data_IF_252252214629
#
_entry.id   IF_252252214629
#
_cell.length_a   1.000
_cell.length_b   1.000
_cell.length_c   1.000
_cell.angle_alpha   90.00
_cell.angle_beta   90.00
_cell.angle_gamma   90.00
#
_symmetry.space_group_name_H-M   'P 1'
#
loop_
_entity.id
_entity.type
_entity.pdbx_description
1 polymer ?
#
# COMPACT_ATOMS: atom_id res chain seq x y z
N UNK A 1 -2.35 -20.71 -33.58
CA UNK A 1 -1.81 -20.68 -34.78
C UNK A 1 -1.08 -19.40 -34.53
N UNK A 2 0.66 -20.24 -34.45
CA UNK A 2 1.83 -19.23 -34.31
C UNK A 2 2.54 -17.99 -33.50
N UNK A 3 1.89 -18.24 -32.12
CA UNK A 3 1.96 -17.36 -31.28
C UNK A 3 3.10 -17.99 -30.19
N UNK A 4 2.85 -19.39 -29.84
CA UNK A 4 3.26 -20.00 -28.83
C UNK A 4 4.61 -20.66 -28.97
N UNK A 5 5.65 -19.90 -29.28
CA UNK A 5 7.21 -20.65 -29.35
C UNK A 5 8.25 -19.89 -29.38
N UNK A 6 8.04 -19.23 -27.99
CA UNK A 6 8.93 -18.02 -27.77
C UNK A 6 9.21 -18.47 -26.27
N UNK A 7 8.97 -19.22 -25.82
CA UNK A 7 9.60 -19.74 -24.16
C UNK A 7 10.86 -20.45 -24.61
N UNK A 8 12.03 -19.70 -25.00
CA UNK A 8 13.31 -20.83 -24.87
C UNK A 8 13.80 -21.28 -23.65
N UNK A 9 13.74 -22.79 -23.37
CA UNK A 9 14.45 -23.03 -22.44
C UNK A 9 15.69 -22.64 -22.39
N UNK A 10 15.96 -22.32 -21.13
CA UNK A 10 17.17 -21.72 -21.01
C UNK A 10 17.42 -23.29 -20.20
N UNK A 11 18.64 -23.95 -20.10
CA UNK A 11 19.27 -25.13 -19.92
C UNK A 11 20.10 -25.04 -18.49
N UNK A 12 19.77 -25.57 -17.66
CA UNK A 12 20.37 -25.41 -16.46
C UNK A 12 22.67 -25.07 -16.58
N UNK A 13 22.74 -25.76 -17.81
CA UNK A 13 24.03 -25.84 -18.62
C UNK A 13 24.51 -24.51 -19.20
N UNK A 14 23.70 -23.78 -19.74
CA UNK A 14 23.84 -22.20 -20.33
C UNK A 14 24.67 -21.31 -19.05
N UNK A 15 23.98 -21.90 -17.62
CA UNK A 15 24.13 -20.77 -16.54
C UNK A 15 25.81 -21.24 -15.86
N UNK A 16 25.87 -22.84 -15.80
CA UNK A 16 27.10 -23.02 -15.38
C UNK A 16 28.19 -22.52 -15.71
N UNK A 17 28.04 -22.18 -17.34
CA UNK A 17 29.85 -21.99 -18.42
C UNK A 17 29.74 -19.99 -17.45
N UNK A 18 28.70 -19.35 -17.13
CA UNK A 18 28.93 -17.94 -17.23
C UNK A 18 29.87 -17.74 -15.73
N UNK A 19 29.05 -18.48 -14.90
CA UNK A 19 29.59 -18.43 -13.89
C UNK A 19 31.55 -18.91 -13.56
N UNK A 20 31.31 -19.55 -14.12
CA UNK A 20 33.21 -20.03 -13.98
C UNK A 20 34.14 -19.25 -14.80
N UNK A 21 33.37 -18.46 -15.81
CA UNK A 21 34.02 -17.28 -16.66
C UNK A 21 34.18 -16.23 -15.43
N UNK A 22 33.37 -15.79 -14.88
CA UNK A 22 33.34 -14.83 -14.11
C UNK A 22 34.35 -14.91 -12.46
N UNK A 23 34.63 -16.44 -12.30
CA UNK A 23 35.32 -16.46 -11.33
C UNK A 23 36.82 -16.64 -11.49
N UNK A 24 37.15 -17.21 -12.84
CA UNK A 24 38.76 -17.12 -13.50
C UNK A 24 38.73 -15.13 -13.70
N UNK A 25 38.11 -14.83 -13.77
CA UNK A 25 38.22 -13.17 -14.19
C UNK A 25 38.13 -12.53 -12.70
N UNK A 26 37.50 -12.90 -11.98
CA UNK A 26 37.53 -12.10 -10.45
C UNK A 26 39.30 -12.92 -9.37
N UNK A 27 39.71 -14.05 -10.11
CA UNK A 27 40.88 -14.24 -9.54
C UNK A 27 42.08 -13.73 -10.18
N UNK A 28 42.07 -13.37 -11.55
CA UNK A 28 43.40 -12.73 -11.92
C UNK A 28 43.38 -11.25 -11.81
N UNK A 29 42.20 -10.57 -11.09
CA UNK A 29 42.38 -9.06 -11.14
C UNK A 29 42.80 -9.14 -9.41
N UNK A 30 42.66 -10.24 -8.71
CA UNK A 30 42.56 -10.54 -7.62
C UNK A 30 44.21 -10.14 -7.04
N UNK A 31 44.97 -10.73 -8.24
CA UNK A 31 46.58 -11.35 -7.67
C UNK A 31 47.34 -10.04 -8.33
N UNK A 32 46.84 -9.67 -9.22
CA UNK A 32 47.85 -7.92 -9.22
C UNK A 32 47.37 -7.03 -8.57
N UNK A 33 46.15 -7.27 -7.39
CA UNK A 33 45.90 -5.57 -6.99
C UNK A 33 46.57 -6.30 -5.48
N UNK A 34 47.26 -7.37 -4.72
CA UNK A 34 47.60 -7.75 -3.62
C UNK A 34 48.56 -7.25 -3.47
N UNK A 35 49.84 -7.45 -4.50
CA UNK A 35 51.24 -6.90 -4.62
C UNK A 35 51.23 -5.80 -4.13
N UNK A 36 50.61 -4.65 -4.24
CA UNK A 36 50.84 -3.33 -4.24
C UNK A 36 50.31 -2.60 -2.96
N UNK A 37 49.66 -3.67 -1.91
CA UNK A 37 49.12 -3.40 -0.61
C UNK A 37 50.00 -3.70 0.40
N UNK A 38 50.32 -4.53 -0.23
CA UNK A 38 51.44 -4.91 1.23
C UNK A 38 50.97 -6.12 2.45
N UNK A 39 49.51 -6.73 1.92
CA UNK A 39 48.51 -7.29 2.54
C UNK A 39 48.90 -8.80 2.17
N UNK A 40 48.92 -9.65 3.54
CA UNK A 40 48.80 -10.96 3.52
C UNK A 40 47.71 -11.81 2.69
N UNK A 41 47.70 -12.42 1.56
CA UNK A 41 47.16 -13.38 0.67
C UNK A 41 45.49 -14.33 1.74
N UNK A 42 46.30 -14.63 2.85
CA UNK A 42 45.58 -15.38 3.88
C UNK A 42 44.08 -14.15 4.27
N UNK A 43 44.91 -12.71 4.75
CA UNK A 43 43.64 -11.76 5.22
C UNK A 43 42.84 -11.49 4.41
N UNK A 44 43.07 -11.55 2.99
CA UNK A 44 41.56 -11.32 1.89
C UNK A 44 41.44 -11.94 1.94
N UNK A 45 41.68 -13.70 1.42
CA UNK A 45 40.63 -14.12 1.01
C UNK A 45 39.51 -14.51 1.75
N UNK A 46 39.73 -14.48 3.36
CA UNK A 46 39.16 -14.19 4.70
C UNK A 46 37.81 -13.03 4.31
N UNK A 47 38.28 -11.89 3.97
CA UNK A 47 37.18 -10.42 3.87
C UNK A 47 36.44 -10.92 2.66
N UNK A 48 37.03 -11.11 1.32
CA UNK A 48 36.17 -11.50 0.45
C UNK A 48 35.15 -12.72 0.40
N UNK A 49 35.57 -13.58 1.24
CA UNK A 49 34.47 -14.74 1.09
C UNK A 49 33.32 -14.13 2.18
N UNK A 50 33.60 -13.76 3.37
CA UNK A 50 32.84 -13.29 4.43
C UNK A 50 32.08 -11.65 3.78
N UNK A 51 32.57 -10.64 3.11
CA UNK A 51 31.65 -10.02 2.60
C UNK A 51 30.92 -11.17 1.36
N UNK A 52 31.48 -12.04 0.32
CA UNK A 52 30.16 -11.93 -0.81
C UNK A 52 29.67 -13.16 0.12
N UNK A 53 29.74 -14.18 0.97
CA UNK A 53 28.63 -14.68 1.77
C UNK A 53 27.42 -13.85 2.39
N UNK A 54 28.12 -12.71 3.08
CA UNK A 54 26.92 -11.74 3.31
C UNK A 54 25.94 -11.00 2.43
N UNK A 55 26.55 -10.78 0.87
CA UNK A 55 25.81 -9.98 0.14
C UNK A 55 24.99 -10.92 -0.32
N UNK A 56 25.33 -12.32 -0.70
CA UNK A 56 24.48 -13.59 -1.20
C UNK A 56 23.39 -13.60 -0.21
N UNK A 57 23.32 -13.54 0.90
CA UNK A 57 22.41 -14.36 2.16
C UNK A 57 21.46 -12.86 2.49
N UNK A 58 21.90 -11.79 2.02
CA UNK A 58 21.00 -10.51 2.18
C UNK A 58 20.12 -10.75 0.26
N UNK A 59 20.43 -10.76 -0.79
CA UNK A 59 19.86 -10.96 -1.78
C UNK A 59 19.19 -12.42 -1.76
N UNK A 60 19.61 -13.22 -0.94
CA UNK A 60 17.87 -15.06 -1.13
C UNK A 60 17.31 -14.17 -0.48
N UNK A 61 17.77 -13.59 0.91
CA UNK A 61 16.48 -12.84 1.63
C UNK A 61 15.90 -12.33 1.08
N UNK A 62 15.58 -10.97 0.42
CA UNK A 62 15.06 -10.38 -0.31
C UNK A 62 14.28 -11.09 -1.37
N UNK A 63 14.97 -11.85 -2.50
CA UNK A 63 14.32 -13.03 -3.38
C UNK A 63 13.31 -13.69 -2.72
N UNK A 64 13.38 -14.60 -1.49
CA UNK A 64 12.38 -14.89 -0.69
C UNK A 64 11.14 -14.45 -0.57
N UNK A 65 11.52 -12.99 0.03
CA UNK A 65 10.35 -11.88 0.30
C UNK A 65 9.73 -11.80 -0.63
N UNK A 66 10.02 -11.68 -2.28
CA UNK A 66 9.31 -11.39 -3.38
C UNK A 66 8.84 -12.09 -3.73
N UNK A 67 9.47 -13.76 -3.70
CA UNK A 67 8.83 -14.84 -4.23
C UNK A 67 7.11 -14.99 -2.93
N UNK A 68 7.18 -14.85 -1.98
CA UNK A 68 6.27 -14.89 -1.33
C UNK A 68 5.26 -13.84 -1.09
N UNK A 69 5.81 -12.62 -1.38
CA UNK A 69 4.49 -11.56 -1.69
C UNK A 69 4.20 -11.61 -3.09
N UNK A 70 4.32 -12.05 -3.98
CA UNK A 70 4.15 -13.14 -5.43
C UNK A 70 3.30 -13.97 -5.38
N UNK A 71 3.60 -14.57 -4.46
CA UNK A 71 2.87 -16.02 -4.32
C UNK A 71 1.54 -15.33 -3.13
N UNK A 72 1.33 -14.67 -2.90
CA UNK A 72 0.57 -14.36 -1.90
C UNK A 72 -0.60 -13.31 -3.15
N UNK A 73 0.04 -12.76 -3.76
CA UNK A 73 -0.50 -11.80 -4.86
C UNK A 73 -1.54 -12.81 -6.03
N UNK A 74 -0.74 -13.92 -6.67
CA UNK A 74 -1.35 -15.09 -7.45
C UNK A 74 -2.47 -15.86 -6.72
N UNK A 75 -2.03 -16.19 -5.29
CA UNK A 75 -3.80 -16.44 -4.32
C UNK A 75 -4.72 -15.61 -4.15
N UNK A 76 -4.84 -14.04 -4.57
CA UNK A 76 -5.72 -13.69 -4.10
C UNK A 76 -7.06 -14.25 -4.80
N UNK A 77 -8.05 -14.51 -3.79
CA UNK A 77 -9.70 -14.68 -4.69
C UNK A 77 -10.31 -14.20 -6.03
N UNK A 78 -10.39 -14.41 -6.87
CA UNK A 78 -11.28 -14.01 -7.90
C UNK A 78 -12.83 -14.11 -8.08
N UNK A 79 -13.15 -12.79 -7.55
CA UNK A 79 -14.27 -12.44 -6.81
C UNK A 79 -15.19 -11.38 -7.75
N UNK A 80 -16.99 -11.92 -7.68
CA UNK A 80 -17.60 -10.76 -7.73
C UNK A 80 -17.78 -9.28 -7.00
N UNK A 81 -16.88 -8.31 -7.61
CA UNK A 81 -16.80 -7.19 -6.44
C UNK A 81 -17.60 -6.24 -6.47
N UNK A 82 -18.67 -6.18 -7.62
CA UNK A 82 -19.74 -5.47 -7.50
C UNK A 82 -20.70 -6.42 -6.42
N UNK A 83 -21.18 -7.19 -7.08
CA UNK A 83 -21.94 -8.43 -6.13
C UNK A 83 -21.72 -8.36 -4.83
N UNK A 84 -20.42 -8.27 -4.13
CA UNK A 84 -19.90 -8.42 -2.74
C UNK A 84 -19.96 -6.73 -2.38
N UNK A 85 -19.77 -6.09 -3.09
CA UNK A 85 -20.15 -4.55 -2.44
C UNK A 85 -21.44 -4.63 -2.32
N UNK A 86 -22.40 -4.44 -3.21
CA UNK A 86 -23.38 -4.61 -3.19
C UNK A 86 -24.24 -5.40 -1.60
N UNK A 87 -24.10 -6.64 -1.52
CA UNK A 87 -24.22 -7.63 0.09
C UNK A 87 -23.50 -6.33 0.97
N UNK A 88 -22.33 -5.81 1.19
CA UNK A 88 -21.69 -5.25 2.13
C UNK A 88 -22.80 -4.10 2.43
N UNK A 89 -23.17 -2.95 1.32
CA UNK A 89 -23.74 -2.16 1.37
C UNK A 89 -25.33 -2.32 2.36
N UNK A 90 -26.07 -3.43 1.79
CA UNK A 90 -26.95 -4.22 2.13
C UNK A 90 -26.55 -4.31 3.88
N UNK A 91 -25.93 -5.08 3.95
CA UNK A 91 -25.15 -5.37 5.32
C UNK A 91 -24.82 -3.93 6.37
N UNK A 92 -24.36 -3.12 5.70
CA UNK A 92 -24.17 -1.60 6.28
C UNK A 92 -25.72 -1.40 6.59
N UNK A 93 -26.29 -1.15 5.59
CA UNK A 93 -27.63 -0.18 5.78
C UNK A 93 -28.94 -1.07 6.27
N UNK A 94 -28.44 -2.60 7.02
CA UNK A 94 -29.29 -3.17 7.68
C UNK A 94 -28.80 -2.89 9.61
N UNK A 95 -27.73 -2.19 9.36
CA UNK A 95 -26.38 -2.11 11.01
C UNK A 95 -25.55 -3.35 11.60
N UNK A 96 -25.81 -4.36 10.56
CA UNK A 96 -24.46 -5.54 10.61
C UNK A 96 -23.29 -5.29 9.96
N UNK A 97 -22.62 -4.35 10.82
CA UNK A 97 -21.48 -3.57 10.66
C UNK A 97 -20.47 -5.11 10.56
N UNK A 98 -20.96 -6.05 11.23
CA UNK A 98 -19.52 -7.28 10.99
C UNK A 98 -19.56 -8.01 9.62
N UNK A 99 -20.75 -8.47 8.53
CA UNK A 99 -21.21 -8.84 7.74
C UNK A 99 -20.28 -7.90 7.07
N UNK A 100 -20.90 -6.51 6.84
CA UNK A 100 -19.89 -5.47 6.34
C UNK A 100 -18.55 -5.44 6.13
N UNK A 101 -18.01 -5.27 7.50
CA UNK A 101 -16.74 -5.40 7.21
C UNK A 101 -15.93 -6.88 6.70
N UNK A 102 -16.75 -7.81 6.63
CA UNK A 102 -15.96 -9.10 6.43
C UNK A 102 -16.36 -8.61 4.65
N UNK A 103 -17.17 -8.91 4.12
CA UNK A 103 -17.38 -8.54 2.66
C UNK A 103 -16.82 -7.37 2.01
N UNK A 104 -16.58 -6.07 2.97
CA UNK A 104 -15.24 -4.92 2.19
C UNK A 104 -13.86 -5.56 2.61
N UNK A 105 -13.46 -6.18 3.55
CA UNK A 105 -11.94 -6.91 3.51
C UNK A 105 -12.01 -7.64 2.57
N UNK A 106 -12.90 -8.59 1.79
CA UNK A 106 -13.02 -9.52 0.71
C UNK A 106 -12.41 -9.08 -0.49
N UNK A 107 -13.23 -7.96 -0.65
CA UNK A 107 -13.10 -7.08 -1.44
C UNK A 107 -11.32 -6.54 -2.02
N UNK A 108 -10.69 -6.23 -0.99
CA UNK A 108 -9.78 -5.58 -0.57
C UNK A 108 -8.57 -6.70 -0.70
N UNK A 109 -8.86 -7.86 -0.15
CA UNK A 109 -8.08 -9.00 -0.46
C UNK A 109 -8.11 -9.64 -1.64
N UNK A 110 -9.18 -9.02 -2.58
CA UNK A 110 -9.28 -9.80 -3.73
C UNK A 110 -7.86 -9.52 -4.91
N UNK A 111 -8.49 -10.26 -6.24
CA UNK A 111 -7.12 -9.28 -7.40
C UNK A 111 -8.14 -8.42 -7.79
N UNK A 112 -8.54 -7.29 -7.41
CA UNK A 112 -9.19 -6.75 -8.26
C UNK A 112 -8.45 -5.26 -9.24
N UNK A 113 -8.54 -5.06 -9.89
CA UNK A 113 -7.97 -3.55 -10.30
C UNK A 113 -8.91 -2.56 -10.46
N UNK A 114 -9.85 -2.62 -10.13
CA UNK A 114 -11.22 -1.59 -10.30
C UNK A 114 -11.13 -0.47 -9.36
N UNK A 115 -10.18 0.11 -9.51
CA UNK A 115 -9.71 1.45 -8.62
C UNK A 115 -11.19 2.23 -7.82
N UNK A 116 -12.03 2.29 -8.69
CA UNK A 116 -13.75 2.84 -8.48
C UNK A 116 -14.43 1.96 -7.33
N UNK A 117 -14.42 0.62 -7.31
CA UNK A 117 -14.78 0.03 -6.51
C UNK A 117 -13.81 -0.26 -5.10
N UNK A 118 -12.88 -0.09 -5.40
CA UNK A 118 -11.87 0.30 -4.23
C UNK A 118 -12.02 1.43 -3.28
N UNK A 119 -11.76 2.43 -4.17
CA UNK A 119 -12.23 3.60 -3.31
C UNK A 119 -13.62 3.77 -2.68
N UNK A 120 -14.33 3.04 -3.01
CA UNK A 120 -15.98 3.09 -2.06
C UNK A 120 -15.71 2.46 -1.59
N UNK A 121 -15.15 1.13 -1.74
CA UNK A 121 -14.45 -0.24 -0.29
C UNK A 121 -14.52 0.60 1.01
N UNK A 122 -13.31 1.23 0.57
CA UNK A 122 -12.36 2.20 1.97
C UNK A 122 -13.06 2.82 2.56
N UNK A 123 -13.63 3.85 1.51
CA UNK A 123 -14.94 5.23 2.48
C UNK A 123 -15.91 3.94 3.58
N UNK A 124 -16.47 2.76 3.02
CA UNK A 124 -17.57 2.19 3.90
C UNK A 124 -16.99 1.56 4.53
N UNK A 125 -15.41 0.37 4.70
CA UNK A 125 -14.73 0.74 5.51
C UNK A 125 -14.61 1.55 6.62
N UNK A 126 -14.01 2.55 6.17
CA UNK A 126 -13.64 3.69 7.26
C UNK A 126 -15.51 4.08 8.17
N UNK A 127 -16.20 4.31 7.23
CA UNK A 127 -17.51 4.64 7.84
C UNK A 127 -18.36 3.46 9.20
N UNK A 128 -18.03 1.90 8.47
CA UNK A 128 -18.23 1.01 9.56
C UNK A 128 -17.74 0.86 10.28
N UNK A 129 -16.02 1.46 10.88
CA UNK A 129 -15.46 1.42 11.77
C UNK A 129 -15.49 2.03 12.74
N UNK A 130 -16.03 3.52 12.21
CA UNK A 130 -16.64 4.63 13.18
C UNK A 130 -17.93 4.46 13.83
N UNK A 131 -18.63 3.43 13.21
CA UNK A 131 -19.91 2.99 13.82
C UNK A 131 -19.98 2.15 15.15
N UNK A 132 -18.93 1.27 14.46
CA UNK A 132 -18.46 0.66 15.48
C UNK A 132 -17.26 0.59 16.67
N UNK A 133 -17.16 2.47 16.85
CA UNK A 133 -16.62 2.83 17.70
C UNK A 133 -14.87 2.62 17.78
N UNK A 134 -14.23 2.29 16.70
CA UNK A 134 -13.17 1.56 15.98
C UNK A 134 -12.20 2.86 15.09
N UNK A 135 -12.32 3.87 15.94
CA UNK A 135 -12.04 4.87 15.44
C UNK A 135 -10.63 4.89 14.38
N UNK A 136 -9.36 4.47 15.29
CA UNK A 136 -7.97 4.32 14.41
C UNK A 136 -8.42 3.47 13.31
N UNK A 137 -8.78 2.36 13.38
CA UNK A 137 -9.22 1.38 11.93
C UNK A 137 -10.52 2.35 11.26
N UNK A 138 -11.09 2.99 11.40
CA UNK A 138 -11.69 4.20 11.04
C UNK A 138 -10.87 5.00 10.19
N UNK A 139 -9.96 5.70 10.38
CA UNK A 139 -8.97 6.76 10.28
C UNK A 139 -7.75 6.22 9.57
N UNK A 140 -7.59 5.12 9.55
CA UNK A 140 -6.81 4.14 8.50
C UNK A 140 -7.55 3.71 7.15
N UNK A 141 -8.54 3.66 7.41
CA UNK A 141 -9.31 3.08 5.88
C UNK A 141 -9.52 4.58 5.24
N UNK A 142 -10.47 5.39 6.14
CA UNK A 142 -10.53 7.29 5.15
C UNK A 142 -9.12 8.13 4.70
N UNK A 143 -8.12 7.29 5.59
CA UNK A 143 -6.87 8.10 5.13
C UNK A 143 -6.41 6.98 4.01
N UNK A 144 -6.36 5.65 3.58
CA UNK A 144 -6.03 5.19 1.85
C UNK A 144 -7.10 5.67 1.30
N UNK A 145 -8.01 5.98 1.63
CA UNK A 145 -9.11 6.97 0.25
C UNK A 145 -8.98 7.95 0.64
N UNK A 146 -8.33 8.49 1.21
CA UNK A 146 -7.78 9.90 0.35
C UNK A 146 -6.48 10.17 -0.33
N UNK A 147 -5.66 9.33 0.50
CA UNK A 147 -4.34 9.12 -0.30
C UNK A 147 -4.20 8.69 -1.77
N UNK A 148 -4.78 7.42 -1.73
CA UNK A 148 -4.29 6.83 -2.79
C UNK A 148 -5.91 6.47 -4.26
N UNK A 149 -6.58 7.61 -3.40
CA UNK A 149 -7.55 6.89 -4.52
C UNK A 149 -8.80 8.57 -4.56
N UNK A 150 -7.97 9.89 -4.30
CA UNK A 150 -8.66 11.29 -4.27
C UNK A 150 -8.83 11.37 -5.98
N UNK A 151 -8.87 10.98 -6.75
CA UNK A 151 -8.91 11.09 -7.92
C UNK A 151 -10.23 10.64 -8.88
N UNK A 152 -11.13 10.07 -7.64
CA UNK A 152 -12.72 9.33 -7.98
C UNK A 152 -13.61 10.47 -7.02
N UNK A 153 -14.50 10.98 -7.74
CA UNK A 153 -15.47 12.16 -6.41
C UNK A 153 -16.60 11.43 -6.16
N UNK A 154 -16.78 9.82 -6.14
CA UNK A 154 -18.03 9.37 -5.55
C UNK A 154 -17.40 9.26 -3.78
N UNK A 155 -18.26 9.67 -3.10
CA UNK A 155 -18.32 9.75 -1.86
C UNK A 155 -17.16 10.92 -1.45
N UNK A 156 -16.16 11.71 -2.15
CA UNK A 156 -14.89 12.21 -1.62
C UNK A 156 -15.17 13.24 -0.53
N UNK A 157 -16.23 14.06 -1.11
CA UNK A 157 -16.47 14.75 0.30
C UNK A 157 -16.77 14.45 1.37
N UNK A 158 -17.66 13.41 1.89
CA UNK A 158 -17.96 12.25 2.84
C UNK A 158 -16.64 11.92 3.38
N UNK A 159 -16.06 11.57 2.85
CA UNK A 159 -14.47 10.94 3.13
C UNK A 159 -13.94 11.69 4.00
N UNK A 160 -13.69 12.96 3.46
CA UNK A 160 -12.87 14.24 4.01
C UNK A 160 -13.64 14.93 5.29
N UNK A 161 -14.91 14.79 5.41
CA UNK A 161 -15.46 14.88 6.22
C UNK A 161 -15.64 14.09 7.99
N UNK A 162 -15.43 12.47 7.45
CA UNK A 162 -15.64 11.59 8.43
C UNK A 162 -13.99 11.76 8.51
N UNK A 163 -13.01 11.48 7.81
CA UNK A 163 -11.60 11.56 8.30
C UNK A 163 -11.22 12.64 9.22
N UNK A 164 -11.74 13.97 9.05
CA UNK A 164 -11.56 15.07 10.27
C UNK A 164 -12.09 14.54 10.75
N UNK A 165 -13.18 14.30 11.23
CA UNK A 165 -14.65 13.72 12.31
C UNK A 165 -13.84 12.79 13.30
N UNK A 166 -13.25 11.63 12.43
CA UNK A 166 -12.02 10.29 13.13
C UNK A 166 -10.72 11.17 14.26
N UNK A 167 -10.37 12.16 12.77
CA UNK A 167 -9.10 12.45 13.56
C UNK A 167 -9.20 13.76 14.73
N UNK A 168 -10.43 14.28 14.90
CA UNK A 168 -10.67 14.89 16.25
C UNK A 168 -11.28 14.09 17.37
N UNK A 169 -11.67 13.03 16.86
CA UNK A 169 -12.53 11.66 18.22
C UNK A 169 -10.83 11.04 18.60
N UNK A 170 -9.85 11.04 18.04
CA UNK A 170 -8.65 10.22 18.76
C UNK A 170 -7.58 11.54 18.80
N UNK A 171 -8.19 12.58 19.03
CA UNK A 171 -7.29 14.31 19.51
C UNK A 171 -6.46 14.92 18.75
N UNK A 172 -6.38 13.89 17.59
CA UNK A 172 -5.23 15.01 16.63
C UNK A 172 -6.24 16.24 16.07
N UNK A 173 -6.07 17.07 16.98
CA UNK A 173 -7.04 18.50 16.45
C UNK A 173 -6.32 19.19 15.51
N UNK A 174 -5.05 19.16 14.91
CA UNK A 174 -4.17 19.61 14.00
C UNK A 174 -4.69 19.16 12.81
N UNK A 175 -4.65 18.51 13.20
CA UNK A 175 -4.82 17.49 11.41
C UNK A 175 -6.14 17.80 11.21
N UNK A 176 -7.29 16.98 11.95
CA UNK A 176 -8.54 17.15 11.62
C UNK A 176 -9.00 18.80 11.20
N UNK A 177 -8.32 19.69 11.70
CA UNK A 177 -8.96 20.96 11.07
C UNK A 177 -7.80 21.44 9.95
N UNK A 178 -6.89 20.78 9.72
CA UNK A 178 -6.29 20.59 8.14
C UNK A 178 -7.27 20.46 7.21
N UNK A 179 -7.84 18.74 7.24
CA UNK A 179 -9.12 18.14 6.59
C UNK A 179 -10.06 19.06 6.34
N UNK A 180 -10.95 19.87 7.36
CA UNK A 180 -11.87 20.35 7.47
C UNK A 180 -11.86 21.83 6.73
N UNK A 181 -10.62 21.90 6.55
CA UNK A 181 -10.54 23.37 5.92
C UNK A 181 -9.89 23.05 4.19
N UNK A 182 -9.32 21.87 4.28
CA UNK A 182 -9.00 21.50 2.85
C UNK A 182 -10.30 21.20 2.06
N UNK A 183 -11.51 20.10 2.89
CA UNK A 183 -12.90 19.82 2.52
C UNK A 183 -13.92 21.20 2.31
N UNK A 184 -13.70 22.72 2.72
CA UNK A 184 -14.62 23.67 2.77
C UNK A 184 -14.19 24.65 1.20
N UNK A 185 -12.63 24.77 1.42
CA UNK A 185 -12.01 25.74 0.28
C UNK A 185 -11.68 25.01 -0.90
N UNK A 186 -11.02 23.59 -0.97
CA UNK A 186 -10.69 23.06 -1.93
C UNK A 186 -11.63 22.13 -2.79
N UNK A 187 -12.91 22.12 -2.38
CA UNK A 187 -13.87 21.16 -2.92
C UNK A 187 -15.29 21.57 -2.92
N UNK A 188 -14.97 23.13 -2.36
CA UNK A 188 -16.13 23.97 -2.45
C UNK A 188 -17.46 23.69 -3.70
N UNK A 189 -16.74 23.51 -4.98
CA UNK A 189 -17.46 23.54 -5.94
C UNK A 189 -18.31 22.42 -6.84
N UNK A 190 -17.48 20.87 -6.50
CA UNK A 190 -18.01 19.86 -6.45
C UNK A 190 -18.91 19.12 -5.74
N UNK A 191 -18.99 19.54 -4.60
CA UNK A 191 -19.68 18.88 -3.67
C UNK A 191 -21.19 19.20 -2.96
N UNK A 192 -21.39 18.46 -2.06
CA UNK A 192 -22.23 18.43 -1.36
C UNK A 192 -22.32 19.42 -0.30
N UNK A 193 -23.58 20.71 -0.92
CA UNK A 193 -23.61 21.87 0.22
C UNK A 193 -23.48 21.77 1.68
N UNK A 194 -24.76 20.39 1.94
CA UNK A 194 -24.79 19.58 3.61
C UNK A 194 -23.94 19.51 4.30
N UNK A 195 -22.54 18.56 3.24
CA UNK A 195 -21.57 18.37 3.70
C UNK A 195 -20.45 19.17 4.45
N UNK A 196 -20.43 20.54 3.11
CA UNK A 196 -19.81 21.74 3.45
C UNK A 196 -20.10 22.54 4.67
N UNK A 197 -21.49 22.93 4.91
CA UNK A 197 -22.20 23.10 5.96
C UNK A 197 -22.06 22.40 7.22
N UNK A 198 -21.63 20.92 7.31
CA UNK A 198 -21.49 20.39 8.51
C UNK A 198 -19.73 19.98 8.69
N UNK A 199 -19.38 20.24 7.94
CA UNK A 199 -17.92 21.00 7.83
C UNK A 199 -17.42 22.24 8.53
N UNK A 200 -17.93 22.91 8.17
CA UNK A 200 -17.72 24.39 8.75
C UNK A 200 -18.34 24.46 10.16
N UNK A 201 -19.41 23.60 10.49
CA UNK A 201 -19.88 23.35 11.49
C UNK A 201 -19.26 22.72 12.99
N UNK A 202 -18.64 21.87 12.20
CA UNK A 202 -17.80 21.24 13.23
C UNK A 202 -16.64 21.75 13.27
N UNK A 203 -16.04 22.22 12.17
CA UNK A 203 -14.20 23.15 12.05
C UNK A 203 -15.03 24.33 13.67
N UNK A 204 -15.70 25.25 13.47
CA UNK A 204 -16.34 26.45 14.57
C UNK A 204 -16.35 25.87 16.13
N UNK A 205 -16.97 23.95 16.27
CA UNK A 205 -16.87 23.16 17.36
C UNK A 205 -15.71 23.43 18.25
N UNK A 206 -14.89 22.82 16.88
CA UNK A 206 -13.06 22.11 17.84
C UNK A 206 -12.42 23.61 17.28
N UNK A 207 -12.90 24.65 17.74
CA UNK A 207 -12.00 25.68 18.06
C UNK A 207 -10.81 26.23 16.59
N UNK A 208 -10.95 25.73 15.27
CA UNK A 208 -10.15 25.46 14.54
C UNK A 208 -9.45 26.82 14.09
N UNK A 209 -9.10 27.89 14.46
CA UNK A 209 -8.57 28.87 14.49
C UNK A 209 -8.51 29.18 12.66
N UNK A 210 -9.26 29.95 11.93
CA UNK A 210 -8.82 30.58 10.50
C UNK A 210 -7.37 30.65 10.73
N UNK A 211 -6.37 29.57 9.96
CA UNK A 211 -4.83 29.94 10.00
C UNK A 211 -4.70 30.80 8.53
N UNK A 212 -5.41 31.75 8.80
CA UNK A 212 -5.30 33.37 8.15
C UNK A 212 -3.96 33.80 8.02
N UNK A 213 -3.42 33.22 7.13
CA UNK A 213 -1.66 33.18 6.78
C UNK A 213 -1.78 34.63 5.70
#
# INVERSE_FOLDING_TARGET
SEDDQLLGQISLSDLEGDEMKNIEIANEVSDNTVSSLGLEKEELDEIEIKSISEVNTSMLNDLEMLIEEREIELNKPIIDVELELKNAKASFASFDNKSAIESLLTIINSNTEQDEYLAETYYLLGRTYFMENEIIEAVKYFGIRHRDFSSFSKFKSENYFWLGKSLFRIGDQENGCLIMEDLIFSNAYLESKEVIESAKSLQSEKDCGLIID
#
